data_IF_327405407281
#
_entry.id   IF_327405407281
#
_cell.length_a   1.000
_cell.length_b   1.000
_cell.length_c   1.000
_cell.angle_alpha   90.00
_cell.angle_beta   90.00
_cell.angle_gamma   90.00
#
_symmetry.space_group_name_H-M   'P 1'
#
loop_
_entity.id
_entity.type
_entity.pdbx_description
1 polymer ?
#
# COMPACT_ATOMS: atom_id res chain seq x y z
N UNK A 1 -7.92 -28.72 -18.76
CA UNK A 1 -8.04 -28.35 -17.52
C UNK A 1 -8.58 -26.82 -17.84
N UNK A 2 -9.73 -26.55 -16.91
CA UNK A 2 -10.49 -25.05 -16.57
C UNK A 2 -9.43 -24.08 -16.17
N UNK A 3 -8.91 -23.35 -16.17
CA UNK A 3 -7.90 -22.37 -16.13
C UNK A 3 -8.94 -21.33 -15.35
N UNK A 4 -9.55 -20.87 -14.05
CA UNK A 4 -10.34 -20.34 -13.85
C UNK A 4 -9.35 -19.07 -13.53
N UNK A 5 -9.23 -17.91 -14.47
CA UNK A 5 -8.82 -16.84 -14.26
C UNK A 5 -9.69 -16.01 -13.62
N UNK A 6 -9.46 -15.45 -11.65
CA UNK A 6 -10.11 -14.36 -11.14
C UNK A 6 -9.40 -13.48 -11.26
N UNK A 7 -10.18 -12.44 -12.14
CA UNK A 7 -9.31 -11.20 -12.24
C UNK A 7 -10.04 -10.37 -11.26
N UNK A 8 -8.97 -9.45 -11.07
CA UNK A 8 -9.43 -8.13 -9.91
C UNK A 8 -9.69 -7.58 -10.06
N UNK A 9 -10.68 -6.24 -9.60
CA UNK A 9 -11.52 -5.02 -10.45
C UNK A 9 -10.40 -4.26 -9.60
N UNK A 10 -9.50 -3.87 -11.16
CA UNK A 10 -8.86 -2.48 -10.58
C UNK A 10 -8.38 -1.94 -11.91
N UNK A 11 -9.73 -1.07 -12.17
CA UNK A 11 -9.81 0.38 -13.06
C UNK A 11 -10.31 1.14 -12.47
N UNK A 12 -9.97 2.55 -12.04
CA UNK A 12 -10.60 3.52 -11.79
C UNK A 12 -10.13 4.95 -13.07
N UNK A 13 -11.90 5.33 -13.39
CA UNK A 13 -11.93 6.12 -14.43
C UNK A 13 -12.39 7.35 -14.00
N UNK A 14 -11.49 8.65 -14.09
CA UNK A 14 -11.74 9.95 -12.76
C UNK A 14 -12.58 10.86 -14.43
N UNK A 15 -13.65 11.07 -13.93
CA UNK A 15 -14.86 11.78 -14.85
C UNK A 15 -14.58 13.01 -14.73
N UNK A 16 -15.10 14.00 -15.88
CA UNK A 16 -15.33 15.45 -15.57
C UNK A 16 -15.95 15.91 -15.01
N UNK A 17 -15.69 17.04 -13.46
CA UNK A 17 -16.39 17.74 -13.33
C UNK A 17 -17.06 17.12 -11.96
N UNK A 18 -16.14 16.96 -10.78
CA UNK A 18 -16.59 16.22 -9.33
C UNK A 18 -16.50 16.81 -8.38
N UNK A 19 -17.26 17.97 -8.35
CA UNK A 19 -17.78 18.84 -6.88
C UNK A 19 -19.62 18.00 -6.60
N UNK A 20 -19.78 17.21 -7.35
CA UNK A 20 -21.68 16.54 -7.25
C UNK A 20 -21.83 15.43 -7.11
N UNK A 21 -20.39 14.39 -7.55
CA UNK A 21 -20.78 13.07 -7.78
C UNK A 21 -20.14 12.40 -6.46
N UNK A 22 -19.06 13.00 -5.64
CA UNK A 22 -18.45 12.66 -4.64
C UNK A 22 -19.12 12.56 -3.42
N UNK A 23 -19.82 13.84 -3.40
CA UNK A 23 -20.53 14.04 -2.06
C UNK A 23 -21.94 13.02 -1.62
N UNK A 24 -22.29 12.13 -2.92
CA UNK A 24 -23.71 10.71 -2.85
C UNK A 24 -22.98 10.25 -2.44
N UNK A 25 -21.60 9.55 -2.44
CA UNK A 25 -20.79 8.48 -2.32
C UNK A 25 -20.46 8.39 -0.96
N UNK A 26 -19.81 9.54 -0.43
CA UNK A 26 -19.52 9.80 0.99
C UNK A 26 -21.04 10.23 1.77
N UNK A 27 -21.73 10.56 1.18
CA UNK A 27 -22.92 10.40 2.12
C UNK A 27 -23.92 9.13 2.23
N UNK A 28 -23.39 8.32 1.14
CA UNK A 28 -24.00 7.03 1.68
C UNK A 28 -23.61 6.21 2.14
N UNK A 29 -21.93 6.24 2.68
CA UNK A 29 -20.82 5.52 3.13
C UNK A 29 -21.05 6.09 5.01
N UNK A 30 -21.15 7.52 4.99
CA UNK A 30 -21.72 8.05 6.36
C UNK A 30 -22.74 7.75 6.96
N UNK A 31 -24.04 7.35 6.20
CA UNK A 31 -25.01 7.02 6.63
C UNK A 31 -24.96 5.43 6.78
N UNK A 32 -24.66 4.51 6.32
CA UNK A 32 -24.03 3.36 6.81
C UNK A 32 -23.30 3.02 7.66
N UNK A 33 -22.09 4.08 7.94
CA UNK A 33 -21.13 3.71 9.42
C UNK A 33 -22.56 4.54 10.61
N UNK A 34 -23.51 5.18 10.74
CA UNK A 34 -24.03 5.94 11.29
C UNK A 34 -25.08 5.16 12.11
N UNK A 35 -25.54 4.01 10.65
CA UNK A 35 -26.46 2.55 11.02
C UNK A 35 -25.80 1.51 11.96
N UNK A 36 -24.52 1.45 11.82
CA UNK A 36 -23.77 0.44 12.38
C UNK A 36 -23.42 1.07 14.04
N UNK A 37 -23.14 1.70 14.09
CA UNK A 37 -22.95 2.57 15.13
C UNK A 37 -24.02 2.64 16.89
N UNK A 38 -24.97 2.68 15.74
CA UNK A 38 -26.05 2.46 16.61
C UNK A 38 -26.78 1.18 16.82
N UNK A 39 -26.54 0.11 15.87
CA UNK A 39 -26.63 -1.27 16.42
C UNK A 39 -25.34 -1.91 17.37
N UNK A 40 -24.64 -0.82 17.60
CA UNK A 40 -23.85 -1.93 18.34
C UNK A 40 -23.75 -1.52 20.33
N UNK A 41 -24.64 -0.05 20.20
CA UNK A 41 -25.29 0.37 21.75
C UNK A 41 -26.25 -0.65 22.54
N UNK A 42 -27.30 -1.66 21.92
CA UNK A 42 -28.04 -2.46 22.30
C UNK A 42 -27.43 -4.04 21.96
N UNK A 43 -26.34 -4.30 23.41
CA UNK A 43 -26.73 -6.06 23.30
C UNK A 43 -25.55 -6.32 24.09
N UNK A 44 -25.25 -6.23 25.57
CA UNK A 44 -24.36 -7.07 26.37
C UNK A 44 -25.34 -8.52 26.78
N UNK A 45 -24.67 -9.66 26.45
CA UNK A 45 -24.70 -10.42 27.06
C UNK A 45 -23.80 -11.74 26.22
N UNK A 46 -22.19 -12.61 27.22
CA UNK A 46 -21.33 -13.84 26.77
C UNK A 46 -22.59 -14.42 25.45
N UNK A 47 -21.52 -14.53 24.61
CA UNK A 47 -21.06 -16.37 23.94
C UNK A 47 -20.14 -16.03 23.13
N UNK A 48 -19.36 -17.04 22.76
CA UNK A 48 -18.22 -17.14 22.00
C UNK A 48 -18.33 -16.50 20.68
N UNK A 49 -17.79 -15.64 20.40
CA UNK A 49 -18.18 -14.82 19.00
C UNK A 49 -16.62 -15.43 17.84
N UNK A 50 -17.04 -16.57 17.22
CA UNK A 50 -16.75 -16.60 15.90
C UNK A 50 -16.02 -15.29 15.49
N UNK A 51 -15.33 -15.22 14.75
CA UNK A 51 -14.73 -14.23 14.08
C UNK A 51 -15.22 -14.07 12.49
N UNK A 52 -15.91 -12.45 12.18
CA UNK A 52 -16.58 -12.45 11.33
C UNK A 52 -16.10 -12.74 9.73
N UNK A 53 -16.65 -13.43 9.12
CA UNK A 53 -16.05 -14.03 7.93
C UNK A 53 -16.20 -12.23 7.21
N UNK A 54 -15.05 -11.87 6.38
CA UNK A 54 -15.08 -10.58 5.74
C UNK A 54 -15.42 -11.34 4.13
N UNK A 55 -16.69 -11.07 3.81
CA UNK A 55 -17.24 -10.90 2.80
C UNK A 55 -16.22 -9.87 1.74
N UNK A 56 -15.14 -9.96 0.94
CA UNK A 56 -15.18 -9.07 0.17
C UNK A 56 -15.75 -9.21 -1.06
N UNK A 57 -16.69 -8.16 -1.15
CA UNK A 57 -18.03 -7.71 -2.64
C UNK A 57 -16.62 -7.93 -3.83
N UNK A 58 -16.50 -8.90 -4.52
CA UNK A 58 -15.87 -8.67 -5.40
C UNK A 58 -16.87 -7.64 -6.71
N UNK A 59 -16.22 -6.53 -6.95
CA UNK A 59 -17.36 -6.06 -7.82
C UNK A 59 -16.78 -6.57 -9.18
N UNK A 60 -18.24 -6.94 -9.92
CA UNK A 60 -18.22 -7.67 -10.89
C UNK A 60 -18.01 -6.01 -12.08
N UNK A 61 -16.92 -6.46 -12.90
CA UNK A 61 -16.62 -5.40 -14.20
C UNK A 61 -17.36 -5.58 -14.69
N UNK A 62 -17.92 -5.15 -15.13
CA UNK A 62 -18.75 -5.55 -16.49
C UNK A 62 -17.83 -4.89 -18.05
N UNK A 63 -18.24 -5.52 -18.99
CA UNK A 63 -16.95 -5.43 -20.24
C UNK A 63 -17.40 -4.36 -20.85
N UNK A 64 -16.58 -3.36 -21.10
CA UNK A 64 -17.05 -2.32 -21.72
C UNK A 64 -17.32 -2.41 -23.64
N UNK A 65 -18.53 -1.99 -23.20
CA UNK A 65 -19.12 -1.96 -24.38
C UNK A 65 -18.84 -1.49 -25.69
N UNK A 66 -18.03 0.26 -24.66
CA UNK A 66 -18.23 1.21 -26.00
C UNK A 66 -16.67 2.13 -25.79
N UNK A 67 -15.40 1.40 -26.08
CA UNK A 67 -14.56 2.24 -25.57
C UNK A 67 -14.16 3.55 -26.13
N UNK A 68 -14.39 3.70 -26.93
CA UNK A 68 -14.68 5.50 -27.11
C UNK A 68 -15.19 6.32 -26.59
N UNK A 69 -16.74 6.05 -26.53
CA UNK A 69 -17.16 6.98 -25.69
C UNK A 69 -16.16 7.21 -24.19
N UNK A 70 -15.93 5.83 -23.67
CA UNK A 70 -14.74 5.70 -22.32
C UNK A 70 -13.64 7.03 -22.25
N UNK A 71 -13.13 6.66 -23.75
CA UNK A 71 -11.91 7.94 -23.57
C UNK A 71 -12.08 9.28 -23.93
N UNK A 72 -13.51 9.15 -24.75
CA UNK A 72 -14.00 11.03 -24.64
C UNK A 72 -14.41 11.34 -23.27
N UNK A 73 -15.12 10.67 -22.43
CA UNK A 73 -15.49 11.00 -20.95
C UNK A 73 -14.60 11.41 -20.07
N UNK A 74 -13.46 10.99 -20.18
CA UNK A 74 -12.39 11.45 -19.02
C UNK A 74 -10.70 12.08 -19.86
N UNK A 75 -10.37 12.74 -18.81
CA UNK A 75 -9.38 13.39 -19.24
C UNK A 75 -7.78 13.06 -18.88
N UNK A 76 -8.00 11.97 -17.61
CA UNK A 76 -6.79 11.37 -17.57
C UNK A 76 -7.46 10.04 -16.98
N UNK A 77 -6.72 9.22 -17.62
CA UNK A 77 -6.52 7.33 -17.04
C UNK A 77 -5.22 7.18 -16.29
N UNK A 78 -5.61 6.61 -15.13
CA UNK A 78 -4.69 6.05 -14.01
C UNK A 78 -4.61 4.47 -14.14
N UNK A 79 -3.87 3.92 -14.50
CA UNK A 79 -3.48 2.05 -14.99
C UNK A 79 -2.89 1.74 -13.69
N UNK A 80 -3.70 0.43 -12.68
CA UNK A 80 -2.64 -0.14 -12.15
C UNK A 80 -1.54 -0.71 -13.36
N UNK A 81 -0.54 -1.05 -13.07
CA UNK A 81 0.66 -2.12 -13.60
C UNK A 81 0.26 -3.13 -13.58
N UNK A 82 0.69 -4.19 -12.54
CA UNK A 82 0.80 -5.30 -12.24
C UNK A 82 -0.48 -6.09 -12.53
N UNK A 83 -0.77 -6.85 -13.13
CA UNK A 83 -1.66 -7.44 -13.65
C UNK A 83 -2.62 -6.60 -14.57
N UNK A 84 -1.93 -5.77 -15.29
CA UNK A 84 -2.71 -4.49 -16.50
C UNK A 84 -1.69 -4.40 -17.28
N UNK A 85 -0.63 -3.75 -17.05
CA UNK A 85 0.52 -3.56 -17.96
C UNK A 85 1.53 -4.48 -18.29
N UNK A 86 1.98 -5.16 -17.14
CA UNK A 86 2.94 -6.25 -17.25
C UNK A 86 2.14 -7.61 -15.89
N UNK A 87 3.21 -8.53 -16.45
CA UNK A 87 2.81 -9.81 -15.25
C UNK A 87 4.54 -10.29 -15.13
N UNK A 88 4.63 -9.97 -14.50
CA UNK A 88 6.14 -10.19 -13.34
C UNK A 88 7.51 -9.03 -14.45
N UNK A 89 8.13 -10.11 -15.52
CA UNK A 89 9.17 -9.14 -16.45
C UNK A 89 8.45 -8.82 -17.96
N UNK A 90 7.48 -9.30 -18.26
CA UNK A 90 6.93 -9.55 -19.20
C UNK A 90 5.70 -8.51 -19.48
N UNK A 91 5.51 -7.54 -20.92
CA UNK A 91 4.26 -6.92 -20.57
C UNK A 91 3.25 -7.91 -21.41
N UNK A 92 1.93 -7.25 -21.21
CA UNK A 92 0.45 -8.04 -21.19
C UNK A 92 0.53 -7.66 -22.57
N UNK A 93 0.15 -8.89 -23.60
CA UNK A 93 -0.45 -9.02 -24.84
C UNK A 93 -1.07 -7.71 -25.07
N UNK A 94 -0.94 -6.73 -26.27
CA UNK A 94 -1.74 -5.82 -26.48
C UNK A 94 -1.68 -4.82 -25.52
N UNK A 95 -0.87 -4.57 -24.84
CA UNK A 95 -0.32 -3.35 -23.77
C UNK A 95 0.83 -2.40 -25.42
N UNK A 96 0.12 -1.19 -25.86
CA UNK A 96 1.25 -0.68 -26.83
C UNK A 96 2.34 -0.01 -26.28
N UNK A 97 3.63 -0.22 -26.56
CA UNK A 97 4.74 -0.20 -26.12
C UNK A 97 4.73 1.76 -25.87
N UNK A 98 4.31 2.45 -25.87
CA UNK A 98 4.14 4.15 -26.07
C UNK A 98 3.01 4.17 -25.04
N UNK A 99 2.63 3.35 -24.44
CA UNK A 99 1.41 3.49 -23.23
C UNK A 99 2.32 4.46 -22.18
N UNK A 100 2.90 5.69 -21.94
CA UNK A 100 3.21 6.22 -21.01
C UNK A 100 2.03 5.60 -20.07
N UNK A 101 2.13 5.51 -18.88
CA UNK A 101 1.36 5.00 -17.88
C UNK A 101 1.52 6.49 -17.06
N UNK A 102 0.39 7.07 -16.71
CA UNK A 102 0.40 7.60 -15.46
C UNK A 102 -0.51 6.74 -14.76
N UNK A 103 0.45 6.23 -13.25
CA UNK A 103 0.69 4.43 -13.33
C UNK A 103 0.60 4.71 -11.98
N UNK A 104 -0.20 4.10 -10.63
CA UNK A 104 -0.14 3.74 -9.16
C UNK A 104 0.92 2.22 -8.95
N UNK A 105 1.86 2.50 -8.69
CA UNK A 105 2.32 1.53 -8.55
C UNK A 105 2.87 0.69 -6.94
N UNK A 106 3.20 -0.69 -7.05
CA UNK A 106 3.45 -1.23 -5.70
C UNK A 106 5.27 -1.11 -5.85
N UNK A 107 6.11 -1.02 -6.86
CA UNK A 107 7.34 -1.29 -7.19
C UNK A 107 8.59 -1.10 -7.98
N UNK A 108 8.00 0.46 -8.31
CA UNK A 108 8.58 1.02 -9.28
C UNK A 108 9.51 1.07 -10.19
N UNK A 109 10.71 1.33 -9.00
CA UNK A 109 12.29 0.64 -9.46
C UNK A 109 12.63 -0.34 -10.06
N UNK A 110 12.15 -1.62 -9.82
CA UNK A 110 12.52 -2.33 -10.29
C UNK A 110 12.31 -3.25 -11.50
N UNK A 111 10.74 -2.58 -11.93
CA UNK A 111 10.21 -3.51 -13.14
C UNK A 111 10.94 -2.30 -14.16
N UNK A 112 10.71 -0.96 -14.14
CA UNK A 112 11.58 -0.01 -14.90
C UNK A 112 13.06 -0.39 -15.50
N UNK A 113 13.77 -0.90 -14.48
CA UNK A 113 15.11 -1.52 -14.70
C UNK A 113 15.05 -2.92 -15.62
N UNK A 114 14.25 -3.64 -15.50
CA UNK A 114 14.14 -4.84 -16.11
C UNK A 114 13.62 -4.57 -17.44
N UNK A 115 12.64 -4.18 -17.70
CA UNK A 115 11.84 -3.83 -19.00
C UNK A 115 12.63 -2.73 -19.85
N UNK A 116 13.63 -2.05 -19.40
CA UNK A 116 14.58 -1.43 -20.17
C UNK A 116 14.22 -0.05 -21.37
N UNK A 117 12.36 -0.36 -21.36
CA UNK A 117 11.75 0.76 -22.31
C UNK A 117 10.36 1.18 -21.93
N UNK A 118 10.57 1.58 -20.66
CA UNK A 118 9.61 2.49 -20.79
C UNK A 118 9.72 4.17 -20.38
N UNK A 119 9.54 5.13 -20.86
CA UNK A 119 9.51 6.03 -21.20
C UNK A 119 9.32 7.26 -19.79
N UNK A 120 9.86 8.36 -19.34
CA UNK A 120 9.87 9.05 -18.27
C UNK A 120 9.66 8.63 -17.15
N UNK A 121 10.38 9.06 -16.00
CA UNK A 121 10.41 8.84 -14.66
C UNK A 121 9.45 9.00 -13.54
N UNK A 122 8.94 10.27 -14.38
CA UNK A 122 8.52 11.16 -13.46
C UNK A 122 6.76 11.25 -13.11
N UNK A 123 6.21 10.28 -14.07
CA UNK A 123 4.60 10.01 -14.05
C UNK A 123 4.38 8.34 -13.44
N UNK A 124 5.27 7.96 -12.70
CA UNK A 124 5.27 6.97 -12.79
C UNK A 124 5.26 7.00 -10.45
N UNK A 125 3.84 6.73 -9.88
CA UNK A 125 3.93 6.70 -8.54
C UNK A 125 3.68 5.66 -7.41
N UNK A 126 4.88 5.08 -7.16
CA UNK A 126 4.71 3.75 -6.33
C UNK A 126 4.69 3.69 -4.84
N UNK A 127 4.03 2.66 -4.64
CA UNK A 127 3.38 2.76 -3.40
C UNK A 127 4.25 3.06 -2.23
N UNK A 128 5.46 3.26 -2.36
CA UNK A 128 6.48 3.95 -1.34
C UNK A 128 6.66 5.58 -1.57
N UNK A 129 6.33 6.06 -2.45
CA UNK A 129 5.64 7.51 -2.43
C UNK A 129 4.42 7.25 -1.65
N UNK A 130 3.32 6.76 -1.47
CA UNK A 130 2.54 7.81 -0.76
C UNK A 130 3.12 7.67 0.99
N UNK A 131 3.93 6.47 1.40
CA UNK A 131 4.40 6.75 3.18
C UNK A 131 4.74 7.87 2.75
N UNK A 132 5.86 7.85 2.54
CA UNK A 132 6.92 9.40 2.39
C UNK A 132 6.31 11.25 2.59
N UNK A 133 4.45 10.47 1.26
CA UNK A 133 3.29 11.73 0.64
C UNK A 133 2.37 12.14 2.37
N UNK A 134 2.36 11.02 2.59
CA UNK A 134 1.34 11.11 4.02
C UNK A 134 1.57 11.53 4.97
N UNK A 135 3.07 11.62 5.60
CA UNK A 135 3.74 11.73 6.61
C UNK A 135 4.25 13.38 6.01
N UNK A 136 4.71 13.45 4.94
CA UNK A 136 5.08 15.11 4.71
C UNK A 136 2.94 15.84 4.90
N UNK A 137 2.01 15.21 4.45
CA UNK A 137 0.93 15.81 4.49
C UNK A 137 0.14 15.60 5.95
N UNK A 138 1.36 15.13 7.18
CA UNK A 138 0.50 15.20 8.69
C UNK A 138 1.64 15.99 9.34
N UNK A 139 2.27 17.02 8.43
CA UNK A 139 3.64 17.49 9.52
C UNK A 139 4.40 16.58 9.79
N UNK A 140 4.58 15.56 9.64
CA UNK A 140 5.92 14.47 10.20
C UNK A 140 6.60 14.73 10.98
N UNK A 141 7.59 15.45 12.13
CA UNK A 141 8.30 16.31 12.89
C UNK A 141 9.47 16.06 12.56
N UNK A 142 10.37 17.03 11.84
CA UNK A 142 11.65 16.99 12.06
C UNK A 142 12.57 16.41 12.34
N UNK A 143 12.55 16.55 14.04
CA UNK A 143 13.42 16.07 14.90
C UNK A 143 13.26 14.27 15.17
N UNK A 144 11.69 13.78 14.71
CA UNK A 144 11.81 12.22 14.26
C UNK A 144 12.15 11.41 13.08
N UNK A 145 12.58 10.43 13.23
CA UNK A 145 12.66 9.09 12.36
C UNK A 145 11.97 8.38 11.97
N UNK A 146 11.66 7.82 10.59
CA UNK A 146 11.04 6.70 10.43
C UNK A 146 11.43 5.17 10.67
N UNK A 147 11.58 4.37 11.08
CA UNK A 147 12.04 3.14 11.02
C UNK A 147 11.36 2.27 9.86
N UNK A 148 12.30 1.59 8.94
CA UNK A 148 11.96 1.16 7.53
C UNK A 148 11.78 -0.30 7.40
N UNK A 149 11.00 -1.12 7.59
CA UNK A 149 10.86 -2.68 7.15
C UNK A 149 10.46 -2.54 5.52
N UNK A 150 11.34 -2.49 4.50
CA UNK A 150 11.44 -2.14 3.50
C UNK A 150 12.51 -2.27 2.64
N UNK A 151 12.20 -2.39 0.71
CA UNK A 151 13.40 -2.30 0.23
C UNK A 151 13.73 -0.77 -0.22
N UNK A 152 14.40 -0.63 -0.94
CA UNK A 152 15.13 0.86 -1.20
C UNK A 152 14.10 1.89 -1.57
N UNK A 153 13.45 1.58 -2.30
CA UNK A 153 12.25 2.54 -2.91
C UNK A 153 11.49 3.29 -1.77
N UNK A 154 11.31 3.01 -0.73
CA UNK A 154 10.56 3.57 0.75
C UNK A 154 11.69 4.41 1.22
N UNK A 155 13.32 4.28 0.87
CA UNK A 155 14.02 5.11 1.44
C UNK A 155 14.26 6.25 0.44
N UNK A 156 14.39 6.13 -1.15
CA UNK A 156 14.96 6.62 -1.68
C UNK A 156 13.89 8.14 -1.63
N UNK A 157 12.35 7.72 -2.03
CA UNK A 157 10.98 8.21 -0.92
C UNK A 157 11.14 9.17 0.01
N UNK A 158 11.83 8.67 0.60
CA UNK A 158 12.03 9.28 2.46
C UNK A 158 12.92 10.45 2.19
N UNK A 159 14.16 10.02 1.75
CA UNK A 159 15.06 10.68 1.08
C UNK A 159 14.86 12.11 0.34
N UNK A 160 13.85 11.78 -0.60
CA UNK A 160 13.23 12.55 -1.59
C UNK A 160 12.80 13.70 -0.76
N UNK A 161 11.94 13.31 0.10
CA UNK A 161 11.07 14.07 1.21
C UNK A 161 11.50 14.77 2.27
N UNK A 162 12.80 14.60 2.23
CA UNK A 162 13.70 15.41 3.85
C UNK A 162 13.49 14.91 4.93
N UNK A 163 12.72 13.59 5.09
CA UNK A 163 12.58 12.70 6.16
C UNK A 163 13.54 11.75 6.44
N UNK A 164 14.38 11.87 7.88
CA UNK A 164 15.35 10.93 8.28
C UNK A 164 14.79 9.14 8.55
N UNK A 165 15.51 8.95 8.73
CA UNK A 165 14.98 7.34 8.45
C UNK A 165 16.32 6.43 9.02
N UNK A 166 15.81 5.10 9.34
CA UNK A 166 16.57 3.75 9.53
C UNK A 166 15.93 2.52 9.67
N UNK A 167 17.08 1.68 9.19
CA UNK A 167 16.74 0.29 8.48
C UNK A 167 16.64 -0.38 7.37
N UNK A 168 15.27 -0.30 6.91
CA UNK A 168 15.68 -1.10 5.29
C UNK A 168 16.66 -2.15 4.81
N UNK A 169 17.42 -2.47 3.82
CA UNK A 169 18.33 -3.07 3.55
C UNK A 169 19.74 -3.19 4.87
N UNK A 170 19.74 -1.81 5.28
CA UNK A 170 21.12 -1.86 5.81
C UNK A 170 20.73 -2.60 7.25
N UNK A 171 19.61 -3.43 7.61
CA UNK A 171 19.30 -4.12 8.80
C UNK A 171 19.27 -5.68 8.12
N UNK A 172 19.26 -5.94 7.02
CA UNK A 172 18.86 -7.11 6.22
C UNK A 172 19.72 -8.47 7.00
N UNK A 173 21.36 -8.06 7.28
CA UNK A 173 22.09 -9.00 8.00
C UNK A 173 22.20 -8.89 9.76
N UNK A 174 21.59 -7.76 10.24
CA UNK A 174 21.47 -8.03 11.47
C UNK A 174 20.87 -9.09 12.18
N UNK A 175 21.72 -9.61 13.11
CA UNK A 175 21.42 -10.82 13.98
C UNK A 175 20.70 -10.84 15.79
N UNK A 176 19.67 -10.91 16.10
CA UNK A 176 19.68 -11.11 17.38
C UNK A 176 20.37 -11.79 18.15
N UNK A 177 21.03 -11.77 19.54
CA UNK A 177 21.91 -13.02 20.29
C UNK A 177 20.76 -12.69 21.47
N UNK A 178 20.10 -13.92 21.60
CA UNK A 178 19.13 -14.30 22.40
C UNK A 178 20.06 -14.89 23.77
N UNK A 179 19.77 -14.00 25.11
CA UNK A 179 20.04 -14.38 26.21
C UNK A 179 19.77 -14.13 27.56
N UNK A 180 19.83 -14.40 28.54
CA UNK A 180 18.86 -14.31 29.92
C UNK A 180 19.29 -12.91 30.13
N UNK A 181 18.55 -11.97 30.09
CA UNK A 181 18.45 -10.62 30.37
C UNK A 181 18.66 -9.50 29.27
N UNK A 182 18.97 -10.43 27.77
CA UNK A 182 18.68 -9.27 27.08
C UNK A 182 17.75 -8.68 26.43
N UNK A 183 18.18 -7.44 26.51
CA UNK A 183 17.11 -6.54 25.71
C UNK A 183 17.61 -5.80 24.41
N UNK A 184 17.35 -5.76 23.49
CA UNK A 184 17.18 -5.33 22.17
C UNK A 184 17.45 -3.85 22.36
N UNK A 185 18.42 -2.93 21.78
CA UNK A 185 18.02 -1.27 21.95
C UNK A 185 17.71 -0.71 20.81
N UNK A 186 16.20 -0.06 20.99
CA UNK A 186 15.47 0.89 19.42
C UNK A 186 15.74 2.44 19.83
N UNK A 187 15.86 3.25 18.69
CA UNK A 187 15.95 4.41 18.67
C UNK A 187 15.04 5.19 19.18
N UNK A 188 14.85 5.84 20.18
CA UNK A 188 13.47 6.35 20.78
C UNK A 188 12.83 7.74 19.77
N UNK A 189 13.66 8.32 18.86
CA UNK A 189 13.18 8.75 18.18
C UNK A 189 12.77 9.09 17.03
N UNK A 190 12.81 7.15 16.83
CA UNK A 190 11.74 6.88 15.45
C UNK A 190 10.21 6.89 16.06
N UNK A 191 9.07 7.73 15.15
CA UNK A 191 8.40 8.41 15.56
C UNK A 191 7.52 8.03 14.23
N UNK A 192 7.86 6.71 13.07
CA UNK A 192 6.88 6.39 12.87
C UNK A 192 7.50 4.93 12.02
N UNK A 193 6.70 3.74 12.09
CA UNK A 193 7.65 2.42 11.34
C UNK A 193 6.31 2.40 9.94
N UNK A 194 7.69 2.56 8.86
CA UNK A 194 6.49 2.27 7.63
C UNK A 194 7.13 0.81 7.01
N UNK A 195 5.91 -0.10 6.95
CA UNK A 195 5.99 -1.26 6.11
C UNK A 195 5.63 -1.52 4.75
N UNK A 196 6.63 -2.44 4.64
CA UNK A 196 6.19 -2.68 2.53
C UNK A 196 6.86 -4.11 2.28
N UNK A 197 6.80 -4.09 1.24
CA UNK A 197 7.51 -5.10 0.66
C UNK A 197 8.89 -5.46 0.92
N UNK A 198 9.98 -6.58 1.17
CA UNK A 198 11.01 -6.63 1.71
C UNK A 198 11.33 -8.25 1.69
N UNK A 199 12.24 -8.18 0.68
CA UNK A 199 12.51 -9.49 0.79
C UNK A 199 13.57 -10.15 1.50
N UNK A 200 14.35 -9.19 2.43
CA UNK A 200 15.34 -9.46 3.48
C UNK A 200 14.72 -9.41 4.69
N UNK A 201 13.48 -9.61 4.60
CA UNK A 201 12.56 -9.78 6.07
C UNK A 201 12.97 -10.92 7.45
N UNK A 202 13.18 -10.46 8.12
CA UNK A 202 13.81 -10.86 8.98
C UNK A 202 13.23 -10.81 10.65
N UNK A 203 13.72 -11.38 11.05
CA UNK A 203 13.23 -11.04 13.10
C UNK A 203 13.80 -10.57 13.71
N UNK A 204 15.02 -9.74 12.82
CA UNK A 204 15.60 -8.56 13.41
C UNK A 204 14.45 -7.41 13.19
N UNK A 205 14.29 -6.96 12.03
CA UNK A 205 13.52 -5.93 11.39
C UNK A 205 11.80 -6.43 12.52
N UNK A 206 12.02 -7.19 12.61
CA UNK A 206 10.25 -7.73 13.19
C UNK A 206 10.55 -7.17 14.93
N UNK A 207 11.24 -7.37 15.48
CA UNK A 207 11.57 -6.64 16.82
C UNK A 207 11.60 -5.56 16.80
N UNK A 208 12.66 -4.92 16.22
CA UNK A 208 12.96 -3.72 16.04
C UNK A 208 12.02 -2.76 16.14
N UNK A 209 10.55 -3.07 14.97
CA UNK A 209 9.28 -2.58 14.88
C UNK A 209 8.57 -2.81 15.75
N UNK A 210 8.57 -3.68 16.61
CA UNK A 210 7.45 -4.33 17.77
C UNK A 210 8.23 -3.18 18.81
N UNK A 211 9.38 -2.90 19.05
CA UNK A 211 9.73 -2.18 19.59
C UNK A 211 9.40 -0.96 19.86
N UNK A 212 9.68 -0.25 18.57
CA UNK A 212 9.38 1.42 18.47
C UNK A 212 7.48 1.56 18.59
N UNK A 213 7.13 0.50 18.12
CA UNK A 213 5.21 0.63 17.61
C UNK A 213 4.93 0.53 19.71
N UNK A 214 5.88 -0.08 20.43
CA UNK A 214 4.91 -0.26 21.44
C UNK A 214 5.35 0.76 22.33
N UNK A 215 6.91 1.31 22.57
CA UNK A 215 7.47 1.83 23.71
C UNK A 215 7.86 3.10 22.95
N UNK A 216 7.92 3.79 22.13
CA UNK A 216 7.88 5.02 21.39
C UNK A 216 6.69 5.83 21.68
N UNK A 217 6.62 6.90 22.11
CA UNK A 217 5.29 7.07 22.25
C UNK A 217 4.49 8.00 21.18
N UNK A 218 3.07 7.90 20.80
CA UNK A 218 2.52 8.15 19.37
C UNK A 218 3.64 7.59 18.08
N UNK A 219 4.01 6.73 18.43
CA UNK A 219 4.78 6.18 17.01
C UNK A 219 3.82 5.66 16.23
N UNK A 220 3.98 6.31 14.68
CA UNK A 220 2.53 5.62 13.66
C UNK A 220 2.80 4.28 12.86
N UNK A 221 2.63 3.06 12.69
CA UNK A 221 2.30 2.32 12.28
C UNK A 221 1.78 2.63 11.04
N UNK A 222 2.87 2.60 9.79
CA UNK A 222 2.12 2.66 8.20
C UNK A 222 2.45 1.18 7.65
N UNK A 223 1.54 1.25 6.80
CA UNK A 223 1.70 0.24 5.78
C UNK A 223 1.92 0.74 4.00
N UNK A 224 2.75 0.17 3.25
CA UNK A 224 2.53 0.98 1.74
C UNK A 224 1.31 0.32 1.57
N UNK A 225 1.09 -0.76 1.48
CA UNK A 225 -0.25 -1.80 1.03
C UNK A 225 0.03 -2.99 1.71
N UNK A 226 -1.11 -3.77 1.82
CA UNK A 226 -1.31 -4.85 2.33
C UNK A 226 -1.77 -6.41 1.22
N UNK A 227 -1.04 -6.38 0.20
CA UNK A 227 -1.12 -7.22 -0.68
C UNK A 227 -1.05 -8.68 -0.39
N UNK A 228 -1.49 -9.74 0.10
CA UNK A 228 -1.42 -11.05 0.05
C UNK A 228 -0.04 -11.93 -0.45
N UNK A 229 0.27 -11.70 -1.86
CA UNK A 229 0.72 -11.90 -2.87
C UNK A 229 1.46 -10.79 -4.05
N UNK A 230 2.27 -11.37 -4.25
CA UNK A 230 3.01 -10.94 -5.01
C UNK A 230 3.29 -11.50 -6.65
N UNK A 231 4.06 -11.39 -7.68
CA UNK A 231 4.16 -11.47 -8.71
C UNK A 231 5.83 -11.11 -9.19
N UNK A 232 6.76 -11.92 -8.42
CA UNK A 232 7.89 -11.51 -8.57
C UNK A 232 8.79 -11.81 -9.99
N UNK A 233 8.42 -12.76 -10.48
CA UNK A 233 8.50 -14.16 -11.76
C UNK A 233 7.32 -14.32 -12.39
N UNK A 234 7.58 -15.23 -13.17
CA UNK A 234 6.29 -15.62 -14.40
C UNK A 234 5.40 -17.15 -13.72
N UNK A 235 6.69 -17.59 -13.06
CA UNK A 235 6.39 -19.09 -12.41
C UNK A 235 4.89 -19.11 -10.90
N UNK A 236 5.22 -18.37 -10.22
CA UNK A 236 4.62 -18.26 -9.41
C UNK A 236 4.43 -17.02 -8.39
N UNK A 237 3.30 -16.56 -7.54
CA UNK A 237 3.22 -15.88 -6.49
C UNK A 237 3.90 -16.33 -5.02
N UNK A 238 4.25 -14.80 -4.67
CA UNK A 238 5.14 -14.73 -3.66
C UNK A 238 4.90 -14.58 -2.53
N UNK A 239 5.20 -14.49 -1.50
CA UNK A 239 4.29 -13.81 -0.25
C UNK A 239 4.37 -11.88 -0.70
N UNK A 240 3.65 -11.28 -0.51
CA UNK A 240 3.31 -10.24 -0.25
C UNK A 240 3.65 -8.64 0.45
N UNK A 241 3.71 -7.48 0.44
CA UNK A 241 4.04 -6.70 1.52
C UNK A 241 2.82 -6.73 2.81
N UNK A 242 1.61 -7.36 2.33
CA UNK A 242 0.66 -8.13 3.28
C UNK A 242 1.11 -8.88 4.60
N UNK A 243 2.19 -10.02 4.14
CA UNK A 243 2.72 -10.97 5.05
C UNK A 243 3.93 -9.99 5.92
N UNK A 244 4.53 -9.61 5.41
CA UNK A 244 5.18 -8.91 6.51
C UNK A 244 4.17 -7.79 7.51
N UNK A 245 3.41 -7.09 6.96
CA UNK A 245 2.97 -6.12 7.64
C UNK A 245 2.18 -6.94 8.60
N UNK A 246 1.39 -8.20 8.10
CA UNK A 246 0.85 -9.29 9.37
C UNK A 246 1.50 -9.94 10.45
N UNK A 247 3.14 -10.25 10.11
CA UNK A 247 3.74 -10.83 11.30
C UNK A 247 4.22 -9.24 12.56
N UNK A 248 4.17 -8.18 11.81
CA UNK A 248 4.39 -6.76 12.91
C UNK A 248 3.10 -6.81 13.50
N UNK A 249 1.61 -6.33 12.89
CA UNK A 249 0.13 -7.14 13.56
C UNK A 249 0.04 -7.37 14.43
N UNK A 250 1.11 -8.87 14.46
CA UNK A 250 0.78 -9.77 15.53
C UNK A 250 1.22 -9.63 16.63
N UNK A 251 2.36 -9.29 16.13
CA UNK A 251 3.45 -8.80 17.49
C UNK A 251 3.03 -7.37 18.27
N UNK A 252 2.86 -6.54 17.75
CA UNK A 252 2.11 -5.71 18.40
C UNK A 252 0.94 -5.55 18.93
N UNK A 253 -0.34 -6.08 18.22
CA UNK A 253 -1.66 -6.35 17.96
C UNK A 253 -2.04 -4.83 18.11
N UNK A 254 -1.80 -4.07 17.07
CA UNK A 254 -1.97 -3.00 16.45
C UNK A 254 -2.13 -3.16 14.89
N UNK A 255 -3.24 -2.60 14.18
CA UNK A 255 -3.50 -2.45 13.01
C UNK A 255 -3.00 -1.20 12.20
N UNK A 256 -2.28 -0.99 11.12
CA UNK A 256 -1.42 0.14 10.34
C UNK A 256 -2.35 1.02 9.76
N UNK A 257 -2.37 2.30 9.43
CA UNK A 257 -2.46 2.67 8.87
C UNK A 257 -2.01 2.24 7.13
N UNK A 258 -2.82 2.26 6.02
CA UNK A 258 -2.99 1.75 4.89
C UNK A 258 -2.56 2.79 4.07
N UNK A 259 -1.83 3.57 3.50
CA UNK A 259 -1.68 4.85 2.56
C UNK A 259 -1.62 4.58 1.00
N UNK A 260 -1.11 3.27 0.63
CA UNK A 260 -1.02 3.02 -0.67
C UNK A 260 -2.50 2.28 -1.52
N UNK A 261 -2.82 1.49 -1.69
CA UNK A 261 -3.63 0.56 -2.51
C UNK A 261 -4.40 -0.32 -1.42
N UNK A 262 -5.53 -0.30 -1.46
CA UNK A 262 -6.87 0.40 -1.61
C UNK A 262 -7.16 1.75 -1.17
N UNK A 263 -5.81 2.43 -0.26
CA UNK A 263 -6.72 3.37 0.25
C UNK A 263 -6.69 5.11 -0.85
N UNK A 264 -7.97 5.57 -0.81
CA UNK A 264 -8.18 6.40 -1.66
C UNK A 264 -7.39 8.03 -1.35
N UNK A 265 -6.14 7.71 -0.29
CA UNK A 265 -5.22 8.97 0.46
C UNK A 265 -4.19 9.47 -1.13
N UNK A 266 -4.13 7.75 -1.86
CA UNK A 266 -3.13 7.81 -3.49
C UNK A 266 -3.76 8.46 -4.19
N UNK A 267 -4.61 8.36 -4.75
CA UNK A 267 -5.75 8.65 -5.57
C UNK A 267 -5.92 10.05 -5.56
N UNK A 268 -6.69 10.54 -4.40
CA UNK A 268 -6.73 12.16 -3.90
C UNK A 268 -5.22 12.74 -4.10
N UNK A 269 -4.21 12.22 -3.53
CA UNK A 269 -2.92 13.23 -3.64
C UNK A 269 -2.53 13.22 -5.15
N UNK A 270 -3.01 12.14 -6.26
CA UNK A 270 -2.67 12.32 -7.72
C UNK A 270 -3.48 13.63 -8.56
N UNK A 271 -4.80 13.52 -7.93
CA UNK A 271 -6.32 14.02 -8.52
C UNK A 271 -6.04 15.46 -8.39
N UNK A 272 -5.30 15.78 -6.73
CA UNK A 272 -5.35 17.09 -6.51
C UNK A 272 -3.89 17.82 -6.88
N UNK A 273 -3.30 17.21 -7.70
CA UNK A 273 -1.71 17.64 -7.70
C UNK A 273 -1.39 17.88 -9.04
N UNK A 274 -2.05 16.58 -10.14
CA UNK A 274 -2.28 16.45 -11.46
C UNK A 274 -3.19 17.01 -12.12
N UNK A 275 -3.75 16.51 -12.08
CA UNK A 275 -5.65 17.35 -12.32
C UNK A 275 -5.75 19.11 -12.48
#
# INVERSE_FOLDING_TARGET
MRCKTNVNPNFIVLKRDMSKAYDRASDESNGVLKKLDRARKVRSSTSRRMAPRIVTARASAEKLKDPDQLIDSVETFIFDCDGVIWKGDKLIDGVPEPLICFGLRVRGYFCYQRLNKITKTEEIFASSFTAAAYLKSTDFPKDKKVYVVGGDGILKELELARIQYLGGLGDSEKKIELKPGYMMEHDENVGAVVVGFDRYFDYYKIQYATLCIRENPSCLFIATNRDAVTHLTDAQEWAGGGSMVGAISGSTQREPLVVGKPSAFMMNYLANKYV
#
